data_IF_113119104757
#
_entry.id   IF_113119104757
#
_cell.length_a   1.000
_cell.length_b   1.000
_cell.length_c   1.000
_cell.angle_alpha   90.00
_cell.angle_beta   90.00
_cell.angle_gamma   90.00
#
_symmetry.space_group_name_H-M   'P 1'
#
loop_
_entity.id
_entity.type
_entity.pdbx_description
1 polymer ?
2 non-polymer ?
3 non-polymer ?
4 water ?
#
# COMPACT_ATOMS: atom_id res chain seq x y z
N UNK A 3 -3.28 -31.77 1.78
CA UNK A 3 -2.13 -31.63 2.73
C UNK A 3 -1.13 -30.54 2.28
N UNK A 4 -0.43 -29.96 3.24
CA UNK A 4 0.67 -29.03 2.96
C UNK A 4 1.83 -29.73 2.25
N UNK A 5 2.58 -29.02 1.40
CA UNK A 5 3.72 -29.63 0.70
C UNK A 5 4.80 -30.05 1.70
N UNK A 6 5.50 -31.13 1.37
CA UNK A 6 6.47 -31.72 2.26
C UNK A 6 7.61 -30.76 2.63
N UNK A 7 8.06 -29.97 1.67
CA UNK A 7 9.18 -29.04 1.91
C UNK A 7 8.74 -27.90 2.82
N UNK A 8 7.47 -27.55 2.83
CA UNK A 8 6.96 -26.58 3.80
C UNK A 8 6.87 -27.21 5.19
N UNK A 9 6.22 -28.38 5.30
CA UNK A 9 6.13 -29.10 6.57
C UNK A 9 7.50 -29.39 7.18
N UNK A 10 8.51 -29.61 6.32
CA UNK A 10 9.86 -29.84 6.79
C UNK A 10 10.44 -28.72 7.65
N UNK A 11 10.08 -27.48 7.34
CA UNK A 11 10.65 -26.29 7.99
C UNK A 11 9.74 -25.60 9.00
N UNK A 12 8.43 -25.80 8.84
CA UNK A 12 7.40 -25.11 9.59
C UNK A 12 6.32 -26.07 10.09
N UNK A 13 5.80 -25.78 11.29
CA UNK A 13 4.59 -26.41 11.81
C UNK A 13 3.41 -25.45 11.58
N UNK A 14 2.41 -25.91 10.84
CA UNK A 14 1.28 -25.06 10.45
C UNK A 14 0.22 -25.06 11.51
N UNK A 15 -0.39 -23.89 11.69
CA UNK A 15 -1.34 -23.69 12.76
C UNK A 15 -2.62 -23.02 12.24
N UNK A 16 -3.23 -22.19 13.08
CA UNK A 16 -4.55 -21.66 12.84
C UNK A 16 -4.60 -20.62 11.72
N UNK A 17 -5.82 -20.33 11.29
CA UNK A 17 -6.09 -19.32 10.27
C UNK A 17 -6.13 -17.94 10.90
N UNK A 18 -5.43 -17.00 10.27
CA UNK A 18 -5.39 -15.61 10.72
C UNK A 18 -6.29 -14.73 9.86
N UNK A 19 -6.45 -15.11 8.60
CA UNK A 19 -7.26 -14.37 7.62
C UNK A 19 -7.55 -15.25 6.42
N UNK A 20 -8.41 -14.79 5.52
CA UNK A 20 -8.72 -15.54 4.29
C UNK A 20 -9.24 -14.68 3.13
N UNK A 21 -8.31 -14.23 2.28
CA UNK A 21 -8.63 -13.49 1.05
C UNK A 21 -9.28 -14.34 -0.04
N UNK A 22 -9.44 -13.76 -1.24
CA UNK A 22 -10.24 -14.38 -2.31
C UNK A 22 -9.58 -15.63 -2.89
N UNK A 23 -8.39 -15.46 -3.47
CA UNK A 23 -7.64 -16.62 -4.00
C UNK A 23 -6.77 -17.29 -2.93
N UNK A 24 -6.80 -16.77 -1.71
CA UNK A 24 -5.93 -17.28 -0.67
C UNK A 24 -6.48 -17.33 0.75
N UNK A 25 -5.54 -17.41 1.68
CA UNK A 25 -5.80 -17.55 3.11
C UNK A 25 -4.45 -17.32 3.78
N UNK A 26 -4.45 -16.77 5.00
CA UNK A 26 -3.21 -16.57 5.76
C UNK A 26 -3.24 -17.45 7.01
N UNK A 27 -2.17 -18.22 7.23
CA UNK A 27 -2.05 -19.11 8.39
C UNK A 27 -0.91 -18.70 9.30
N UNK A 28 -1.11 -18.95 10.59
CA UNK A 28 -0.06 -18.88 11.59
C UNK A 28 0.80 -20.13 11.43
N UNK A 29 2.12 -19.95 11.50
CA UNK A 29 3.07 -21.06 11.49
C UNK A 29 4.21 -20.80 12.45
N UNK A 30 4.91 -21.87 12.80
CA UNK A 30 6.11 -21.78 13.62
C UNK A 30 7.28 -22.30 12.83
N UNK A 31 8.31 -21.48 12.73
CA UNK A 31 9.53 -21.91 12.13
C UNK A 31 10.24 -22.91 13.05
N UNK A 32 10.53 -24.10 12.55
CA UNK A 32 11.07 -25.15 13.38
C UNK A 32 12.43 -24.76 14.00
N UNK A 33 13.30 -24.20 13.19
CA UNK A 33 14.64 -23.85 13.61
C UNK A 33 14.66 -22.88 14.81
N UNK A 34 13.76 -21.91 14.82
CA UNK A 34 13.77 -20.83 15.82
C UNK A 34 12.61 -20.88 16.83
N UNK A 35 11.56 -21.65 16.53
CA UNK A 35 10.31 -21.68 17.30
C UNK A 35 9.60 -20.35 17.39
N UNK A 36 9.78 -19.52 16.38
CA UNK A 36 9.14 -18.20 16.33
C UNK A 36 8.04 -18.20 15.30
N UNK A 37 7.07 -17.32 15.53
CA UNK A 37 5.86 -17.27 14.73
C UNK A 37 6.13 -16.57 13.43
N UNK A 38 5.49 -17.07 12.39
CA UNK A 38 5.50 -16.44 11.07
C UNK A 38 4.08 -16.50 10.52
N UNK A 39 3.85 -15.75 9.45
CA UNK A 39 2.61 -15.80 8.72
C UNK A 39 2.94 -16.51 7.44
N UNK A 40 1.97 -17.30 6.94
CA UNK A 40 2.13 -17.96 5.67
C UNK A 40 0.90 -17.67 4.83
N UNK A 41 1.14 -16.97 3.72
CA UNK A 41 0.08 -16.60 2.80
C UNK A 41 0.00 -17.70 1.75
N UNK A 42 -1.21 -18.24 1.56
CA UNK A 42 -1.48 -19.26 0.56
C UNK A 42 -2.18 -18.60 -0.62
N UNK A 43 -1.64 -18.80 -1.82
CA UNK A 43 -2.29 -18.30 -3.03
C UNK A 43 -2.59 -19.52 -3.89
N UNK A 44 -3.87 -19.79 -4.11
CA UNK A 44 -4.30 -20.98 -4.83
C UNK A 44 -3.97 -20.86 -6.30
N UNK A 45 -3.76 -22.00 -6.95
CA UNK A 45 -3.71 -22.07 -8.41
C UNK A 45 -5.01 -22.73 -8.89
N UNK A 61 2.39 -15.10 -12.42
CA UNK A 61 3.37 -14.09 -12.06
C UNK A 61 3.52 -13.87 -10.55
N UNK A 62 3.07 -14.84 -9.75
CA UNK A 62 3.33 -14.80 -8.30
C UNK A 62 4.84 -14.87 -8.06
N UNK A 63 5.51 -15.66 -8.89
CA UNK A 63 6.96 -15.88 -8.73
C UNK A 63 7.72 -14.59 -9.00
N UNK A 64 7.25 -13.79 -9.96
CA UNK A 64 7.86 -12.48 -10.22
C UNK A 64 7.45 -11.40 -9.20
N UNK A 65 6.26 -11.53 -8.62
CA UNK A 65 5.90 -10.73 -7.43
C UNK A 65 6.93 -10.98 -6.30
N UNK A 66 7.28 -12.24 -6.07
CA UNK A 66 8.28 -12.62 -5.07
C UNK A 66 9.65 -11.99 -5.39
N UNK A 67 10.05 -12.02 -6.66
CA UNK A 67 11.35 -11.41 -7.03
C UNK A 67 11.34 -9.89 -6.91
N UNK A 68 10.24 -9.23 -7.27
CA UNK A 68 10.11 -7.81 -6.94
C UNK A 68 10.32 -7.61 -5.43
N UNK A 69 9.53 -8.32 -4.63
CA UNK A 69 9.61 -8.14 -3.18
C UNK A 69 10.98 -8.52 -2.54
N UNK A 70 11.70 -9.46 -3.15
CA UNK A 70 13.03 -9.84 -2.64
C UNK A 70 14.04 -8.72 -2.87
N UNK A 71 13.79 -7.85 -3.83
CA UNK A 71 14.70 -6.74 -4.12
C UNK A 71 14.49 -5.53 -3.20
N UNK A 72 13.26 -5.31 -2.77
CA UNK A 72 12.90 -4.09 -2.04
C UNK A 72 13.29 -4.21 -0.58
N UNK A 73 13.82 -3.14 -0.01
CA UNK A 73 14.27 -3.15 1.36
C UNK A 73 13.83 -1.85 2.02
N UNK A 74 12.65 -1.89 2.63
CA UNK A 74 12.07 -0.72 3.32
C UNK A 74 11.22 -1.22 4.49
N UNK A 75 11.31 -0.54 5.64
CA UNK A 75 10.61 -1.04 6.85
C UNK A 75 9.09 -1.09 6.74
N UNK A 76 8.52 -0.29 5.82
CA UNK A 76 7.07 -0.24 5.58
C UNK A 76 6.57 -1.04 4.35
N UNK A 77 7.41 -1.96 3.88
CA UNK A 77 7.04 -2.89 2.82
C UNK A 77 7.35 -4.29 3.32
N UNK A 78 6.41 -5.22 3.14
CA UNK A 78 6.61 -6.59 3.62
C UNK A 78 7.81 -7.27 3.00
N UNK A 79 8.46 -8.11 3.78
CA UNK A 79 9.59 -8.91 3.32
C UNK A 79 9.23 -10.40 3.21
N UNK A 80 9.75 -11.07 2.18
CA UNK A 80 9.54 -12.50 2.01
C UNK A 80 10.63 -13.23 2.76
N UNK A 81 10.25 -14.13 3.66
CA UNK A 81 11.21 -14.97 4.39
C UNK A 81 11.45 -16.27 3.66
N UNK A 82 10.40 -16.77 3.02
CA UNK A 82 10.51 -17.99 2.28
C UNK A 82 9.38 -18.10 1.28
N UNK A 83 9.52 -19.02 0.34
CA UNK A 83 8.57 -19.22 -0.73
C UNK A 83 8.57 -20.66 -1.20
N UNK A 84 7.38 -21.23 -1.34
CA UNK A 84 7.21 -22.58 -1.86
C UNK A 84 6.19 -22.54 -2.98
N UNK A 85 6.60 -23.06 -4.13
CA UNK A 85 5.77 -23.17 -5.30
C UNK A 85 5.40 -24.64 -5.45
N UNK A 86 4.25 -25.03 -4.92
CA UNK A 86 3.83 -26.44 -4.90
C UNK A 86 2.50 -26.58 -5.63
N UNK A 87 1.58 -27.40 -5.13
CA UNK A 87 0.22 -27.43 -5.69
C UNK A 87 -0.33 -26.00 -5.65
N UNK A 88 -0.14 -25.32 -4.51
CA UNK A 88 -0.41 -23.89 -4.40
C UNK A 88 0.90 -23.11 -4.15
N UNK A 89 0.81 -21.79 -4.09
CA UNK A 89 1.94 -20.95 -3.65
C UNK A 89 1.83 -20.68 -2.15
N UNK A 90 2.98 -20.73 -1.47
CA UNK A 90 3.07 -20.43 -0.05
C UNK A 90 4.14 -19.39 0.12
N UNK A 91 3.77 -18.26 0.73
CA UNK A 91 4.68 -17.16 0.97
C UNK A 91 4.80 -16.98 2.46
N UNK A 92 6.00 -17.15 2.99
CA UNK A 92 6.24 -17.00 4.40
C UNK A 92 6.70 -15.58 4.66
N UNK A 93 6.11 -14.91 5.64
CA UNK A 93 6.59 -13.60 6.06
C UNK A 93 6.48 -13.39 7.55
N UNK A 94 7.00 -12.25 8.02
CA UNK A 94 6.94 -11.91 9.43
C UNK A 94 5.48 -11.65 9.80
N UNK A 95 5.15 -12.01 11.02
CA UNK A 95 3.82 -11.85 11.58
C UNK A 95 3.47 -10.36 11.73
N UNK A 96 2.26 -9.99 11.33
CA UNK A 96 1.78 -8.63 11.50
C UNK A 96 0.51 -8.77 12.32
N UNK A 97 0.72 -8.80 13.63
CA UNK A 97 -0.29 -9.17 14.60
C UNK A 97 -1.46 -8.21 14.66
N UNK A 98 -1.26 -6.98 14.20
CA UNK A 98 -2.35 -6.02 14.15
C UNK A 98 -3.37 -6.31 13.07
N UNK A 99 -3.00 -7.14 12.09
CA UNK A 99 -3.95 -7.54 11.05
C UNK A 99 -4.05 -6.48 9.99
N UNK A 100 -5.14 -6.50 9.22
CA UNK A 100 -5.34 -5.52 8.15
C UNK A 100 -5.86 -4.19 8.68
N UNK A 101 -5.47 -3.09 8.04
CA UNK A 101 -6.03 -1.74 8.34
C UNK A 101 -7.53 -1.69 8.08
N UNK A 102 -7.95 -2.43 7.06
CA UNK A 102 -9.37 -2.57 6.73
C UNK A 102 -10.27 -2.74 7.98
N UNK A 103 -9.84 -3.60 8.90
CA UNK A 103 -10.62 -3.90 10.08
C UNK A 103 -10.72 -2.75 11.09
N UNK A 104 -9.79 -1.80 11.00
CA UNK A 104 -9.84 -0.58 11.83
C UNK A 104 -10.78 0.48 11.29
N UNK A 105 -11.14 0.38 10.02
CA UNK A 105 -11.94 1.42 9.39
C UNK A 105 -13.31 0.96 8.91
N UNK A 106 -13.59 -0.34 9.04
CA UNK A 106 -14.88 -0.92 8.66
C UNK A 106 -15.99 -0.50 9.64
N UNK A 107 -17.24 -0.53 9.17
CA UNK A 107 -18.39 -0.19 10.03
C UNK A 107 -18.39 1.25 10.54
N UNK A 108 -17.94 2.18 9.70
CA UNK A 108 -17.83 3.60 10.06
C UNK A 108 -16.92 3.90 11.26
N UNK A 109 -16.08 2.93 11.66
CA UNK A 109 -15.11 3.19 12.70
C UNK A 109 -14.12 4.18 12.12
N UNK A 110 -13.60 5.06 12.97
CA UNK A 110 -12.50 5.89 12.54
C UNK A 110 -11.42 6.10 13.60
N UNK A 111 -10.21 6.26 13.07
CA UNK A 111 -9.02 6.39 13.84
C UNK A 111 -8.91 7.82 14.36
N UNK A 112 -8.17 8.02 15.44
CA UNK A 112 -7.80 9.38 15.87
C UNK A 112 -7.03 10.03 14.73
N UNK A 113 -7.13 11.35 14.61
CA UNK A 113 -6.45 12.06 13.53
C UNK A 113 -4.93 11.81 13.59
N UNK A 114 -4.39 11.85 14.82
CA UNK A 114 -2.99 11.52 15.11
C UNK A 114 -2.59 10.14 14.61
N UNK A 115 -3.44 9.14 14.81
CA UNK A 115 -3.16 7.78 14.35
C UNK A 115 -3.19 7.72 12.80
N UNK A 116 -4.13 8.42 12.18
CA UNK A 116 -4.19 8.53 10.72
C UNK A 116 -2.88 9.08 10.16
N UNK A 117 -2.36 10.12 10.81
CA UNK A 117 -1.14 10.76 10.37
C UNK A 117 0.03 9.79 10.44
N UNK A 118 0.19 9.10 11.56
CA UNK A 118 1.26 8.11 11.72
C UNK A 118 1.22 7.04 10.63
N UNK A 119 0.05 6.43 10.46
CA UNK A 119 -0.13 5.41 9.43
C UNK A 119 0.14 5.97 8.03
N UNK A 120 -0.46 7.11 7.72
CA UNK A 120 -0.34 7.67 6.40
C UNK A 120 1.09 8.08 6.04
N UNK A 121 1.81 8.65 6.99
CA UNK A 121 3.21 9.01 6.80
C UNK A 121 3.96 7.76 6.32
N UNK A 122 3.73 6.62 6.98
CA UNK A 122 4.44 5.40 6.60
C UNK A 122 4.07 4.90 5.21
N UNK A 123 2.78 4.95 4.88
CA UNK A 123 2.31 4.61 3.55
C UNK A 123 3.02 5.47 2.50
N UNK A 124 3.11 6.79 2.74
CA UNK A 124 3.79 7.70 1.77
C UNK A 124 5.27 7.34 1.63
N UNK A 125 5.92 7.00 2.74
CA UNK A 125 7.31 6.61 2.69
C UNK A 125 7.46 5.32 1.89
N UNK A 126 6.53 4.38 2.08
CA UNK A 126 6.57 3.09 1.38
C UNK A 126 6.42 3.35 -0.10
N UNK A 127 5.39 4.08 -0.46
CA UNK A 127 5.06 4.30 -1.89
C UNK A 127 6.12 5.18 -2.56
N UNK A 128 6.67 6.16 -1.83
CA UNK A 128 7.78 6.97 -2.35
C UNK A 128 8.93 6.04 -2.72
N UNK A 129 9.25 5.13 -1.80
CA UNK A 129 10.33 4.17 -2.02
C UNK A 129 10.05 3.33 -3.26
N UNK A 130 8.82 2.86 -3.41
CA UNK A 130 8.44 2.10 -4.63
C UNK A 130 8.70 2.88 -5.91
N UNK A 131 8.13 4.08 -5.98
CA UNK A 131 8.25 4.94 -7.15
C UNK A 131 9.71 5.33 -7.42
N UNK A 132 10.50 5.63 -6.40
CA UNK A 132 11.94 5.85 -6.62
C UNK A 132 12.60 4.62 -7.22
N UNK A 133 12.14 3.43 -6.87
CA UNK A 133 12.68 2.19 -7.38
C UNK A 133 11.96 1.62 -8.63
N UNK A 134 11.12 2.43 -9.27
CA UNK A 134 10.51 2.04 -10.55
C UNK A 134 9.42 0.99 -10.43
N UNK A 135 8.71 0.97 -9.29
CA UNK A 135 7.67 0.02 -9.05
C UNK A 135 6.37 0.78 -8.75
N UNK A 136 5.29 0.45 -9.44
CA UNK A 136 3.96 0.97 -9.09
C UNK A 136 3.15 -0.19 -8.48
N UNK A 137 2.43 0.08 -7.40
CA UNK A 137 1.70 -0.98 -6.69
C UNK A 137 0.41 -1.33 -7.43
N UNK A 138 -0.39 -0.31 -7.68
CA UNK A 138 -1.66 -0.35 -8.41
C UNK A 138 -2.86 -0.96 -7.70
N UNK A 139 -2.74 -1.32 -6.44
CA UNK A 139 -3.87 -1.91 -5.70
C UNK A 139 -3.79 -1.51 -4.24
N UNK A 140 -3.42 -0.26 -3.97
CA UNK A 140 -3.35 0.22 -2.60
C UNK A 140 -4.78 0.35 -2.08
N UNK A 141 -5.04 -0.35 -0.97
CA UNK A 141 -6.37 -0.42 -0.31
C UNK A 141 -6.14 -0.74 1.17
N UNK A 142 -7.14 -0.46 2.04
CA UNK A 142 -6.92 -0.82 3.45
C UNK A 142 -6.66 -2.32 3.68
N UNK A 143 -7.18 -3.18 2.80
CA UNK A 143 -6.92 -4.62 2.89
C UNK A 143 -5.43 -4.98 2.73
N UNK A 144 -4.69 -4.11 2.02
CA UNK A 144 -3.28 -4.32 1.70
C UNK A 144 -2.29 -3.53 2.54
N UNK A 145 -2.79 -3.03 3.65
CA UNK A 145 -1.97 -2.37 4.64
C UNK A 145 -2.07 -3.22 5.92
N UNK A 146 -0.93 -3.71 6.39
CA UNK A 146 -0.89 -4.57 7.56
C UNK A 146 -0.32 -3.77 8.72
N UNK A 147 -0.83 -4.04 9.92
CA UNK A 147 -0.36 -3.39 11.14
C UNK A 147 0.49 -4.33 12.01
N UNK A 148 1.60 -3.81 12.52
CA UNK A 148 2.59 -4.57 13.29
C UNK A 148 2.09 -5.16 14.58
N UNK A 149 1.24 -4.42 15.28
CA UNK A 149 0.77 -4.84 16.60
C UNK A 149 -0.68 -4.40 16.79
N UNK A 150 -1.26 -4.79 17.92
CA UNK A 150 -2.62 -4.37 18.24
C UNK A 150 -2.63 -3.02 18.94
N UNK A 151 -1.46 -2.43 19.19
CA UNK A 151 -1.33 -1.06 19.71
C UNK A 151 -1.67 -0.05 18.61
N UNK A 152 -2.27 1.07 18.98
CA UNK A 152 -2.57 2.14 18.01
C UNK A 152 -1.32 2.64 17.29
N UNK A 153 -0.28 2.93 18.06
CA UNK A 153 0.95 3.47 17.53
C UNK A 153 1.83 2.31 17.14
N UNK A 154 1.74 1.89 15.87
CA UNK A 154 2.52 0.77 15.39
C UNK A 154 3.06 1.03 13.99
N UNK A 155 3.98 0.19 13.56
CA UNK A 155 4.45 0.25 12.19
C UNK A 155 3.43 -0.42 11.30
N UNK A 156 3.34 0.06 10.06
CA UNK A 156 2.51 -0.59 9.07
C UNK A 156 3.38 -1.08 7.89
N UNK A 157 2.89 -2.10 7.20
CA UNK A 157 3.57 -2.53 5.97
C UNK A 157 2.58 -2.71 4.87
N UNK A 158 2.98 -2.27 3.69
CA UNK A 158 2.23 -2.48 2.47
C UNK A 158 2.51 -3.90 2.00
N UNK A 159 1.45 -4.59 1.58
CA UNK A 159 1.55 -5.94 1.04
C UNK A 159 0.75 -6.12 -0.25
N UNK A 160 0.75 -7.35 -0.75
CA UNK A 160 0.03 -7.77 -1.97
C UNK A 160 0.45 -7.00 -3.22
N UNK A 161 1.53 -7.48 -3.82
CA UNK A 161 2.10 -6.87 -5.03
C UNK A 161 1.67 -7.57 -6.32
N UNK A 162 0.55 -8.28 -6.24
CA UNK A 162 -0.02 -9.02 -7.36
C UNK A 162 -0.36 -8.21 -8.58
N UNK A 163 -0.67 -6.93 -8.41
CA UNK A 163 -1.01 -6.06 -9.56
C UNK A 163 0.12 -5.09 -9.87
N UNK A 164 1.27 -5.27 -9.23
CA UNK A 164 2.34 -4.27 -9.35
C UNK A 164 2.97 -4.34 -10.74
N UNK A 165 3.59 -3.24 -11.15
CA UNK A 165 4.28 -3.19 -12.44
C UNK A 165 5.66 -2.52 -12.30
N UNK A 166 6.64 -3.04 -13.02
CA UNK A 166 7.98 -2.48 -13.04
C UNK A 166 8.02 -1.45 -14.15
N UNK A 167 8.40 -0.22 -13.81
CA UNK A 167 8.60 0.83 -14.81
C UNK A 167 9.92 0.57 -15.51
N UNK A 168 9.93 0.70 -16.83
CA UNK A 168 11.19 0.56 -17.59
C UNK A 168 11.09 1.39 -18.84
N UNK A 169 12.01 1.14 -19.78
CA UNK A 169 11.99 1.78 -21.08
C UNK A 169 10.73 1.35 -21.82
N UNK A 170 9.96 2.34 -22.24
CA UNK A 170 8.66 2.09 -22.84
C UNK A 170 8.75 1.89 -24.36
N UNK A 171 7.70 1.27 -24.90
CA UNK A 171 7.50 1.20 -26.33
C UNK A 171 7.58 2.61 -26.92
N UNK A 172 6.89 3.54 -26.27
CA UNK A 172 6.83 4.93 -26.73
C UNK A 172 8.23 5.50 -26.89
N UNK A 173 9.06 5.34 -25.86
CA UNK A 173 10.43 5.88 -25.88
C UNK A 173 11.22 5.36 -27.08
N UNK A 174 11.08 4.07 -27.37
CA UNK A 174 11.75 3.44 -28.51
C UNK A 174 11.23 4.01 -29.84
N UNK A 175 9.91 4.16 -29.96
CA UNK A 175 9.31 4.75 -31.17
C UNK A 175 9.83 6.18 -31.42
N UNK A 176 9.84 7.02 -30.39
CA UNK A 176 10.27 8.40 -30.55
C UNK A 176 11.75 8.55 -30.89
N UNK A 177 12.53 7.48 -30.83
CA UNK A 177 13.93 7.59 -31.29
C UNK A 177 14.03 7.70 -32.81
N UNK A 178 13.03 7.16 -33.53
CA UNK A 178 12.98 7.26 -34.99
C UNK A 178 12.21 8.44 -35.54
N UNK A 179 12.17 8.59 -36.85
CA UNK A 179 11.35 9.62 -37.48
C UNK A 179 9.92 9.07 -37.66
N UNK A 180 8.90 9.87 -37.27
CA UNK A 180 7.51 9.37 -37.23
C UNK A 180 6.75 9.41 -38.56
N UNK A 181 7.46 9.32 -39.69
CA UNK A 181 6.83 9.25 -41.00
C UNK A 181 5.60 8.33 -41.09
N UNK A 182 5.67 7.17 -40.44
CA UNK A 182 4.65 6.13 -40.54
C UNK A 182 3.89 5.95 -39.21
N UNK A 183 4.15 6.84 -38.26
CA UNK A 183 3.57 6.73 -36.92
C UNK A 183 2.19 7.38 -36.80
N UNK A 184 1.27 6.62 -36.19
CA UNK A 184 -0.12 7.04 -35.99
C UNK A 184 -0.21 8.26 -35.05
N UNK A 185 -1.14 9.19 -35.34
CA UNK A 185 -1.32 10.37 -34.51
C UNK A 185 -1.59 10.07 -33.04
N UNK A 186 -2.39 9.04 -32.74
CA UNK A 186 -2.71 8.75 -31.32
C UNK A 186 -1.45 8.42 -30.53
N UNK A 187 -0.43 7.89 -31.19
CA UNK A 187 0.79 7.60 -30.45
C UNK A 187 1.48 8.92 -30.07
N UNK A 188 1.51 9.87 -31.01
CA UNK A 188 2.10 11.19 -30.74
C UNK A 188 1.31 11.92 -29.66
N UNK A 189 -0.02 11.81 -29.70
CA UNK A 189 -0.84 12.45 -28.67
C UNK A 189 -0.59 11.91 -27.28
N UNK A 190 -0.35 10.60 -27.15
CA UNK A 190 -0.09 9.99 -25.87
C UNK A 190 1.19 10.45 -25.18
N UNK A 191 2.10 11.09 -25.93
CA UNK A 191 3.32 11.63 -25.34
C UNK A 191 3.00 12.67 -24.27
N UNK A 192 1.88 13.37 -24.40
CA UNK A 192 1.53 14.45 -23.47
C UNK A 192 1.38 13.95 -22.05
N UNK A 193 0.80 12.76 -21.93
CA UNK A 193 0.39 12.22 -20.64
C UNK A 193 1.18 10.98 -20.22
N UNK A 194 2.19 10.55 -20.99
CA UNK A 194 2.94 9.34 -20.67
C UNK A 194 3.86 9.52 -19.47
N UNK A 195 4.19 8.42 -18.80
CA UNK A 195 5.10 8.45 -17.66
C UNK A 195 4.53 8.95 -16.34
N UNK A 196 3.19 8.95 -16.24
CA UNK A 196 2.45 9.31 -15.00
C UNK A 196 1.60 8.17 -14.44
N UNK A 197 1.90 6.93 -14.84
CA UNK A 197 1.23 5.73 -14.32
C UNK A 197 1.31 5.68 -12.77
N UNK A 198 2.42 6.13 -12.19
CA UNK A 198 2.61 6.14 -10.74
C UNK A 198 1.57 6.95 -9.98
N UNK A 199 1.01 7.97 -10.64
CA UNK A 199 -0.03 8.79 -10.04
C UNK A 199 -1.28 8.03 -9.60
N UNK A 200 -1.53 6.85 -10.18
CA UNK A 200 -2.65 6.01 -9.74
C UNK A 200 -2.51 5.63 -8.25
N UNK A 201 -1.27 5.51 -7.77
CA UNK A 201 -1.02 5.12 -6.40
C UNK A 201 -1.29 6.31 -5.48
N UNK A 202 -0.95 7.53 -5.91
CA UNK A 202 -1.28 8.72 -5.13
C UNK A 202 -2.76 8.94 -4.99
N UNK A 203 -3.52 8.61 -6.02
CA UNK A 203 -4.99 8.69 -5.95
C UNK A 203 -5.54 7.73 -4.90
N UNK A 204 -5.17 6.46 -5.00
CA UNK A 204 -5.53 5.46 -3.98
C UNK A 204 -5.17 5.84 -2.56
N UNK A 205 -3.98 6.42 -2.38
CA UNK A 205 -3.57 6.88 -1.06
C UNK A 205 -4.56 7.93 -0.59
N UNK A 206 -4.95 8.84 -1.49
CA UNK A 206 -5.94 9.89 -1.17
C UNK A 206 -7.25 9.33 -0.69
N UNK A 207 -7.72 8.28 -1.37
CA UNK A 207 -8.93 7.59 -0.97
C UNK A 207 -8.76 6.89 0.37
N UNK A 208 -7.61 6.23 0.57
CA UNK A 208 -7.32 5.61 1.87
C UNK A 208 -7.31 6.64 2.99
N UNK A 209 -6.65 7.77 2.74
CA UNK A 209 -6.60 8.83 3.75
C UNK A 209 -8.01 9.35 4.10
N UNK A 210 -8.81 9.60 3.06
CA UNK A 210 -10.21 10.03 3.21
C UNK A 210 -10.99 9.09 4.14
N UNK A 211 -10.89 7.79 3.87
CA UNK A 211 -11.55 6.78 4.66
C UNK A 211 -11.04 6.76 6.11
N UNK A 212 -9.73 6.79 6.30
CA UNK A 212 -9.15 6.78 7.62
C UNK A 212 -9.64 7.97 8.46
N UNK A 213 -9.71 9.16 7.86
CA UNK A 213 -10.05 10.39 8.58
C UNK A 213 -11.53 10.51 8.88
N UNK A 214 -12.37 9.93 8.03
CA UNK A 214 -13.82 10.14 8.08
C UNK A 214 -14.63 8.88 8.43
N UNK A 215 -14.05 7.70 8.26
CA UNK A 215 -14.77 6.46 8.47
C UNK A 215 -15.73 6.05 7.36
N UNK A 216 -15.78 6.80 6.26
CA UNK A 216 -16.60 6.41 5.10
C UNK A 216 -15.89 6.70 3.75
N UNK A 217 -16.28 6.00 2.67
CA UNK A 217 -15.63 6.15 1.36
C UNK A 217 -16.10 7.38 0.59
N UNK A 218 -15.17 8.10 -0.06
CA UNK A 218 -15.49 9.30 -0.83
C UNK A 218 -16.40 9.04 -2.02
N UNK A 219 -16.23 7.88 -2.64
CA UNK A 219 -16.99 7.52 -3.81
C UNK A 219 -17.66 6.21 -3.46
N UNK A 220 -18.94 6.15 -3.71
CA UNK A 220 -19.73 5.02 -3.25
C UNK A 220 -21.13 5.20 -3.79
N UNK A 221 -21.83 4.09 -4.00
CA UNK A 221 -23.21 4.12 -4.51
C UNK A 221 -24.26 4.25 -3.41
N UNK A 222 -23.82 4.50 -2.18
CA UNK A 222 -24.75 4.62 -1.07
C UNK A 222 -25.54 5.94 -1.11
N UNK A 223 -26.87 5.83 -1.05
CA UNK A 223 -27.77 6.98 -1.14
C UNK A 223 -27.27 8.07 -2.10
N UNK A 224 -27.10 7.71 -3.38
CA UNK A 224 -26.87 8.69 -4.45
C UNK A 224 -27.43 8.23 -5.80
N UNK A 225 -27.64 9.19 -6.68
CA UNK A 225 -28.13 8.93 -8.02
C UNK A 225 -26.97 8.86 -8.99
N UNK A 226 -25.84 9.48 -8.63
CA UNK A 226 -24.72 9.57 -9.55
C UNK A 226 -23.94 8.24 -9.56
N UNK A 227 -23.61 7.79 -10.75
CA UNK A 227 -22.92 6.53 -10.91
C UNK A 227 -21.52 6.64 -10.24
N UNK A 228 -21.02 5.53 -9.74
CA UNK A 228 -19.67 5.49 -9.18
C UNK A 228 -18.66 6.07 -10.19
N UNK A 229 -18.71 5.61 -11.43
CA UNK A 229 -17.80 6.09 -12.45
C UNK A 229 -17.84 7.62 -12.60
N UNK A 230 -19.03 8.19 -12.66
CA UNK A 230 -19.16 9.65 -12.80
C UNK A 230 -18.66 10.39 -11.56
N UNK A 231 -18.90 9.84 -10.37
CA UNK A 231 -18.36 10.41 -9.14
C UNK A 231 -16.84 10.49 -9.28
N UNK A 232 -16.22 9.40 -9.68
CA UNK A 232 -14.76 9.34 -9.70
C UNK A 232 -14.15 10.28 -10.76
N UNK A 233 -14.65 10.20 -12.00
CA UNK A 233 -14.06 11.00 -13.10
C UNK A 233 -14.33 12.49 -13.00
N UNK A 234 -15.35 12.89 -12.24
CA UNK A 234 -15.55 14.34 -11.96
C UNK A 234 -14.80 14.77 -10.70
N UNK A 235 -14.32 13.81 -9.92
CA UNK A 235 -13.63 14.09 -8.66
C UNK A 235 -14.54 14.65 -7.58
N UNK A 236 -15.84 14.44 -7.74
CA UNK A 236 -16.80 14.98 -6.80
C UNK A 236 -17.04 13.97 -5.70
N UNK A 237 -16.15 13.98 -4.71
CA UNK A 237 -16.30 13.15 -3.53
C UNK A 237 -17.49 13.58 -2.68
N UNK A 238 -18.01 12.63 -1.91
CA UNK A 238 -19.13 12.87 -1.01
C UNK A 238 -18.64 13.50 0.29
N UNK A 239 -18.90 14.81 0.43
CA UNK A 239 -18.49 15.55 1.62
C UNK A 239 -19.65 15.74 2.61
N UNK A 240 -19.57 15.07 3.76
CA UNK A 240 -20.57 15.20 4.81
C UNK A 240 -19.98 16.07 5.95
N UNK A 241 -20.32 17.38 5.99
CA UNK A 241 -19.71 18.30 6.96
C UNK A 241 -19.62 17.81 8.41
N UNK A 242 -20.65 17.13 8.89
CA UNK A 242 -20.72 16.73 10.29
C UNK A 242 -19.64 15.73 10.63
N UNK A 243 -19.44 14.72 9.79
CA UNK A 243 -18.34 13.78 10.01
C UNK A 243 -16.97 14.52 10.01
N UNK A 244 -16.79 15.49 9.12
CA UNK A 244 -15.49 16.17 8.94
C UNK A 244 -15.19 17.31 9.92
N UNK A 245 -16.20 17.82 10.64
CA UNK A 245 -16.01 19.02 11.48
C UNK A 245 -14.91 18.83 12.53
N UNK A 246 -14.85 17.64 13.12
CA UNK A 246 -13.78 17.31 14.07
C UNK A 246 -12.38 17.10 13.43
N UNK A 247 -12.32 16.83 12.13
CA UNK A 247 -11.04 16.70 11.41
C UNK A 247 -10.43 18.07 11.06
N UNK A 248 -9.11 18.19 11.16
CA UNK A 248 -8.41 19.44 10.86
C UNK A 248 -8.54 19.86 9.38
N UNK A 249 -8.38 21.16 9.13
CA UNK A 249 -8.37 21.69 7.75
C UNK A 249 -7.17 21.16 6.96
N UNK A 250 -6.02 21.10 7.61
CA UNK A 250 -4.77 20.61 7.01
C UNK A 250 -4.89 19.19 6.44
N UNK A 251 -5.51 18.28 7.20
CA UNK A 251 -5.72 16.90 6.79
C UNK A 251 -6.62 16.82 5.56
N UNK A 252 -7.69 17.60 5.57
CA UNK A 252 -8.59 17.64 4.43
C UNK A 252 -7.93 18.32 3.21
N UNK A 253 -7.10 19.32 3.45
CA UNK A 253 -6.38 19.99 2.37
C UNK A 253 -5.51 18.99 1.59
N UNK A 254 -4.82 18.11 2.31
CA UNK A 254 -4.00 17.07 1.69
C UNK A 254 -4.87 16.11 0.89
N UNK A 255 -5.95 15.64 1.52
CA UNK A 255 -6.88 14.76 0.82
C UNK A 255 -7.25 15.35 -0.51
N UNK A 256 -7.53 16.65 -0.54
CA UNK A 256 -8.01 17.29 -1.76
C UNK A 256 -6.93 17.39 -2.83
N UNK A 257 -5.67 17.50 -2.41
CA UNK A 257 -4.57 17.57 -3.37
C UNK A 257 -4.20 16.19 -3.96
N UNK A 258 -4.64 15.12 -3.30
CA UNK A 258 -4.44 13.76 -3.78
C UNK A 258 -5.59 13.30 -4.65
N UNK A 259 -6.79 13.83 -4.40
CA UNK A 259 -7.97 13.45 -5.18
C UNK A 259 -8.18 14.50 -6.28
N UNK A 260 -7.13 14.78 -7.05
CA UNK A 260 -7.16 15.67 -8.19
C UNK A 260 -7.30 14.77 -9.43
N UNK A 261 -8.22 15.08 -10.31
CA UNK A 261 -8.52 14.18 -11.42
C UNK A 261 -7.44 14.22 -12.53
N UNK A 262 -6.81 15.35 -12.75
CA UNK A 262 -5.69 15.40 -13.71
C UNK A 262 -4.44 14.74 -13.08
N UNK A 263 -4.00 13.59 -13.63
CA UNK A 263 -2.86 12.91 -13.01
C UNK A 263 -1.57 13.71 -13.01
N UNK A 264 -1.42 14.71 -13.88
CA UNK A 264 -0.19 15.49 -13.91
C UNK A 264 -0.20 16.59 -12.83
N UNK A 265 -1.38 17.05 -12.45
CA UNK A 265 -1.52 18.07 -11.41
C UNK A 265 -1.57 17.38 -10.02
N UNK A 266 -2.01 16.14 -9.99
CA UNK A 266 -2.03 15.39 -8.72
C UNK A 266 -0.73 15.45 -7.92
N UNK A 267 -0.86 15.52 -6.58
CA UNK A 267 0.29 15.47 -5.69
C UNK A 267 1.03 14.15 -5.87
N UNK A 268 2.35 14.25 -5.96
CA UNK A 268 3.21 13.09 -5.88
C UNK A 268 3.49 12.78 -4.40
N UNK A 269 4.14 11.65 -4.12
CA UNK A 269 4.43 11.28 -2.75
C UNK A 269 5.35 12.31 -2.11
N UNK A 270 6.26 12.91 -2.90
CA UNK A 270 7.16 13.96 -2.38
C UNK A 270 6.38 15.19 -1.95
N UNK A 271 5.43 15.59 -2.78
CA UNK A 271 4.64 16.77 -2.48
C UNK A 271 3.82 16.57 -1.20
N UNK A 272 3.26 15.38 -1.06
CA UNK A 272 2.47 14.99 0.10
C UNK A 272 3.33 14.98 1.36
N UNK A 273 4.57 14.48 1.26
CA UNK A 273 5.46 14.42 2.43
C UNK A 273 5.89 15.80 2.90
N UNK A 274 5.89 16.77 1.98
CA UNK A 274 6.20 18.14 2.30
C UNK A 274 4.96 18.94 2.73
N UNK A 275 3.78 18.35 2.64
CA UNK A 275 2.54 19.04 3.05
C UNK A 275 2.54 19.41 4.54
N UNK A 276 2.00 20.60 4.90
CA UNK A 276 1.93 21.00 6.32
C UNK A 276 1.42 19.92 7.28
N UNK A 277 0.47 19.09 6.85
CA UNK A 277 -0.13 18.09 7.73
C UNK A 277 0.92 17.11 8.26
N UNK A 278 1.98 16.87 7.49
CA UNK A 278 3.01 15.89 7.87
C UNK A 278 4.26 16.53 8.47
N UNK A 279 4.28 17.85 8.59
CA UNK A 279 5.35 18.52 9.30
C UNK A 279 4.97 18.50 10.78
N UNK A 280 5.19 17.35 11.41
CA UNK A 280 4.69 17.06 12.74
C UNK A 280 5.77 16.26 13.45
N UNK A 281 6.65 16.96 14.17
CA UNK A 281 7.82 16.31 14.77
C UNK A 281 7.50 15.24 15.83
N UNK A 282 6.35 15.35 16.49
CA UNK A 282 5.92 14.30 17.43
C UNK A 282 5.59 13.01 16.71
N UNK A 283 4.79 13.11 15.66
CA UNK A 283 4.48 11.94 14.84
C UNK A 283 5.77 11.28 14.35
N UNK A 284 6.68 12.08 13.80
CA UNK A 284 7.92 11.54 13.25
C UNK A 284 8.78 10.87 14.33
N UNK A 285 8.81 11.47 15.52
CA UNK A 285 9.52 10.88 16.67
C UNK A 285 8.95 9.51 17.02
N UNK A 286 7.63 9.40 17.03
CA UNK A 286 6.98 8.12 17.33
C UNK A 286 7.31 7.05 16.27
N UNK A 287 7.40 7.47 15.01
CA UNK A 287 7.76 6.55 13.94
C UNK A 287 9.18 6.05 14.20
N UNK A 288 10.14 6.96 14.33
CA UNK A 288 11.54 6.56 14.62
C UNK A 288 11.67 5.67 15.85
N UNK A 289 10.90 5.94 16.90
CA UNK A 289 10.95 5.10 18.11
C UNK A 289 10.42 3.71 17.85
N UNK A 290 9.38 3.60 17.04
CA UNK A 290 8.84 2.31 16.69
C UNK A 290 9.83 1.50 15.84
N UNK A 291 10.60 2.17 15.00
CA UNK A 291 11.62 1.50 14.19
C UNK A 291 12.74 0.85 15.00
N UNK A 292 13.35 1.60 15.92
CA UNK A 292 14.48 1.07 16.71
C UNK A 292 14.01 -0.05 17.61
N UNK A 293 12.85 0.13 18.22
CA UNK A 293 12.16 -0.95 18.94
C UNK A 293 12.07 -2.24 18.07
N UNK A 294 11.61 -2.14 16.82
CA UNK A 294 11.55 -3.32 15.90
C UNK A 294 12.93 -3.94 15.65
N UNK A 295 13.97 -3.11 15.56
CA UNK A 295 15.31 -3.54 15.12
C UNK A 295 16.17 -4.27 16.19
N UNK A 296 17.02 -5.19 15.71
CA UNK A 296 17.96 -6.02 16.54
C UNK A 296 19.38 -6.20 15.92
N UNK A 297 20.19 -5.14 16.03
CA UNK A 297 21.47 -5.04 15.33
C UNK A 297 22.57 -5.82 16.06
N UNK A 298 23.76 -5.83 15.45
CA UNK A 298 24.80 -6.77 15.83
C UNK A 298 26.00 -6.19 16.59
N UNK A 299 25.92 -4.91 16.98
CA UNK A 299 27.07 -4.23 17.63
C UNK A 299 27.90 -3.50 16.57
N UNK A 300 28.27 -2.25 16.88
CA UNK A 300 28.90 -1.33 15.95
C UNK A 300 30.31 -0.94 16.45
N UNK A 301 31.26 -0.66 15.53
CA UNK A 301 32.43 0.09 15.99
C UNK A 301 32.06 1.55 16.21
N UNK A 302 32.40 2.09 17.38
CA UNK A 302 32.16 3.51 17.74
C UNK A 302 30.70 3.94 17.68
X LIG B 1 0.14 -11.78 10.44
X LIG B 1 -1.07 -11.66 11.15
X LIG B 1 -0.99 -11.74 12.53
X LIG B 1 -2.23 -11.40 10.54
X LIG B 1 -3.42 -11.26 11.24
X LIG B 1 -4.60 -10.99 10.55
X LIG B 1 -4.60 -10.87 9.16
X LIG B 1 -3.40 -11.00 8.45
X LIG B 1 -3.08 -10.92 7.15
X LIG B 1 -2.23 -11.26 9.16
X LIG B 1 -1.25 -11.34 8.27
X LIG B 1 -1.75 -11.13 7.07
X LIG B 1 -0.84 -11.18 5.83
X LIG B 1 0.34 -11.45 6.00
X LIG B 1 -1.44 -10.91 4.65
X LIG B 1 -0.87 -10.96 3.43
X LIG B 1 -1.69 -10.74 2.31
X LIG B 1 -1.20 -10.80 1.01
X LIG B 1 0.46 -11.26 3.21
X LIG B 1 0.96 -11.32 1.89
X LIG B 1 0.15 -11.09 0.78
X LIG B 1 0.66 -11.15 -0.53
X LIG B 1 2.16 -10.97 -0.82
X LIG B 1 -0.17 -11.43 -1.54
X LIG B 1 0.16 -11.49 -2.73
X LIG B 1 -0.77 -11.79 -3.66
X LIG B 1 -0.53 -11.93 -4.97
X LIG B 1 -1.76 -12.23 -5.69
X LIG B 1 -2.80 -12.30 -4.60
X LIG B 1 -2.04 -12.03 -3.38
X LIG C 1 5.44 6.33 -14.66
X LIG C 1 6.82 6.40 -14.93
X LIG C 1 4.95 6.84 -13.47
X LIG C 1 4.59 5.77 -15.61
#
# INVERSE_FOLDING_TARGET
MSVYPKALRDEYIMSKTLGSGACGEVKLAFERKTCKKVAIKIISKRKFAIGSAREADPALNVETEIEILKKLNHPCIIKIKNFFDAEDYYIVLELMEGGELFDKVVGNKRLKEATCKLYFYQMLLAVQYLHENGIIHRDLKPENVLLSSQEEDCLIKITDFGHSKILGETSLMRTLCGTPTYLAPEVLVSVGTAGYNRAVDCWSLGVILFICLSGYPPFSEHRTQVSLKDQITSGKYNFIPEVWAEVSEKALDLVKKLLVVDPKARFTTEEALRHPWLQDEDMKRKFQDLLSEENESTALPQVLAQPSTSRKRPREGEAEGAE
UPX OBB NAB OBC CAJ CAI CAH CAM CAL CAO CAK NAA CAN CAP OBD NAC CAQ CAV CAU CAR CAS CAT CAW CAX NAD NAE CAY NAF CAZ CBA NAG
NO3 N O1 O2 O3
#
